data_IF_053118796676
#
_entry.id   IF_053118796676
#
_cell.length_a   1.000
_cell.length_b   1.000
_cell.length_c   1.000
_cell.angle_alpha   90.00
_cell.angle_beta   90.00
_cell.angle_gamma   90.00
#
_symmetry.space_group_name_H-M   'P 1'
#
loop_
_entity.id
_entity.type
_entity.pdbx_description
1 polymer ?
#
# COMPACT_ATOMS: atom_id res chain seq x y z
N UNK A 1 32.40 -42.10 32.28
CA UNK A 1 32.02 -40.92 31.75
C UNK A 1 30.41 -41.40 30.89
N UNK A 2 29.60 -40.96 31.61
CA UNK A 2 28.26 -41.30 30.83
C UNK A 2 28.04 -40.81 29.17
N UNK A 3 29.32 -39.96 28.47
CA UNK A 3 29.36 -39.67 26.94
C UNK A 3 28.27 -38.78 26.98
N UNK A 4 27.26 -37.80 27.58
CA UNK A 4 26.89 -36.51 27.77
C UNK A 4 26.96 -35.77 27.25
N UNK A 5 27.20 -34.86 26.21
CA UNK A 5 27.23 -33.29 25.78
C UNK A 5 26.08 -32.94 26.66
N UNK A 6 26.34 -31.79 27.31
CA UNK A 6 24.77 -30.65 26.93
C UNK A 6 25.59 -29.36 26.33
N UNK A 7 24.63 -28.44 25.33
CA UNK A 7 24.99 -27.57 24.73
C UNK A 7 23.52 -26.60 24.67
N UNK A 8 23.98 -25.40 24.82
CA UNK A 8 22.78 -24.60 24.60
C UNK A 8 23.11 -23.74 23.35
N UNK A 9 21.90 -23.75 22.72
CA UNK A 9 21.42 -23.08 21.27
C UNK A 9 20.53 -21.58 21.47
N UNK A 10 20.61 -20.38 21.11
CA UNK A 10 19.91 -19.50 21.39
C UNK A 10 19.39 -19.42 19.89
N UNK A 11 18.03 -19.19 19.53
CA UNK A 11 17.36 -18.57 17.95
C UNK A 11 17.72 -17.48 18.15
N UNK A 12 17.81 -16.57 17.24
CA UNK A 12 17.74 -15.33 16.86
C UNK A 12 16.65 -15.21 15.54
N UNK A 13 16.19 -15.67 14.94
CA UNK A 13 15.14 -15.98 14.32
C UNK A 13 14.60 -16.98 13.79
N UNK A 14 13.39 -16.57 13.54
CA UNK A 14 12.04 -18.15 13.47
C UNK A 14 12.66 -19.23 12.21
N UNK A 15 12.10 -20.21 12.06
CA UNK A 15 12.67 -20.81 11.08
C UNK A 15 12.99 -22.62 11.36
N UNK A 16 13.51 -23.32 10.67
CA UNK A 16 13.81 -24.47 10.88
C UNK A 16 15.40 -24.62 10.92
N UNK A 17 15.69 -25.00 12.44
CA UNK A 17 17.11 -24.97 12.40
C UNK A 17 17.61 -26.49 12.96
N UNK A 18 18.57 -26.59 11.87
CA UNK A 18 18.84 -28.50 11.63
C UNK A 18 20.56 -28.62 12.68
N UNK A 19 20.31 -29.20 13.64
CA UNK A 19 21.53 -28.82 14.51
C UNK A 19 21.96 -30.91 13.93
N UNK A 20 23.17 -30.51 13.89
CA UNK A 20 24.13 -32.12 14.31
C UNK A 20 25.20 -32.23 15.19
N UNK A 21 25.30 -33.75 15.69
CA UNK A 21 26.30 -33.34 16.18
C UNK A 21 27.13 -34.54 15.79
N UNK A 22 28.42 -34.48 15.68
CA UNK A 22 29.47 -35.79 15.69
C UNK A 22 30.26 -36.03 16.01
N UNK A 23 30.90 -37.19 17.10
CA UNK A 23 31.71 -37.45 17.83
C UNK A 23 32.84 -38.72 16.43
N UNK A 24 34.30 -38.39 16.67
CA UNK A 24 35.23 -38.92 16.40
C UNK A 24 36.08 -39.76 17.38
N UNK A 25 36.05 -41.38 16.81
CA UNK A 25 36.96 -42.17 17.82
C UNK A 25 37.30 -43.23 16.76
N UNK A 26 38.16 -43.78 17.48
CA UNK A 26 39.08 -45.16 16.98
C UNK A 26 38.76 -44.67 15.34
N UNK A 27 38.85 -44.03 14.51
CA UNK A 27 38.94 -43.83 13.13
C UNK A 27 37.26 -44.13 12.74
N UNK A 28 36.72 -43.79 13.60
CA UNK A 28 34.71 -44.20 13.02
C UNK A 28 34.25 -42.73 13.51
N UNK A 29 33.23 -42.49 12.50
CA UNK A 29 32.68 -40.84 12.52
C UNK A 29 31.48 -41.27 13.27
N UNK A 30 30.85 -40.94 14.13
CA UNK A 30 29.39 -41.09 14.33
C UNK A 30 28.48 -39.83 14.56
N UNK A 31 27.56 -39.67 13.95
CA UNK A 31 26.98 -38.02 13.72
C UNK A 31 25.36 -38.51 13.88
N UNK A 32 25.01 -37.45 15.18
CA UNK A 32 23.06 -37.41 15.08
C UNK A 32 22.61 -35.71 14.64
N UNK A 33 21.45 -36.21 13.83
CA UNK A 33 21.06 -34.54 13.88
C UNK A 33 19.70 -34.56 14.44
N UNK A 34 19.24 -33.68 14.77
CA UNK A 34 17.56 -33.16 14.88
C UNK A 34 17.09 -31.91 14.13
N UNK A 35 15.95 -31.96 13.53
CA UNK A 35 15.09 -30.35 13.39
C UNK A 35 14.27 -29.86 14.85
N UNK A 36 15.06 -28.52 14.85
CA UNK A 36 14.05 -27.84 15.81
C UNK A 36 13.50 -26.87 15.21
N UNK A 37 11.66 -27.07 15.17
CA UNK A 37 11.06 -25.62 14.75
C UNK A 37 11.11 -24.75 16.01
N UNK A 38 11.43 -23.43 15.14
CA UNK A 38 11.65 -21.96 15.97
C UNK A 38 10.46 -21.48 15.68
N UNK A 39 9.44 -20.74 16.29
CA UNK A 39 8.12 -20.36 16.10
C UNK A 39 8.66 -18.77 15.87
N UNK A 40 7.73 -17.84 15.11
CA UNK A 40 7.51 -16.88 15.29
C UNK A 40 7.18 -15.91 16.79
N UNK A 41 7.70 -15.09 17.17
CA UNK A 41 6.90 -14.55 18.72
C UNK A 41 5.72 -13.77 18.01
N UNK A 42 4.93 -13.83 19.07
CA UNK A 42 3.37 -13.13 19.52
C UNK A 42 3.62 -12.15 18.41
N UNK A 43 2.54 -11.65 18.04
CA UNK A 43 2.08 -10.35 17.31
C UNK A 43 2.10 -9.54 18.58
N UNK A 44 2.54 -8.72 18.32
CA UNK A 44 2.35 -7.16 19.33
C UNK A 44 1.23 -6.55 18.81
N UNK A 45 1.70 -5.34 17.97
CA UNK A 45 0.92 -4.84 17.49
C UNK A 45 0.62 -4.19 15.85
N UNK A 46 -0.06 -3.19 15.32
CA UNK A 46 -0.40 -2.66 14.50
C UNK A 46 -0.16 -1.28 14.56
N UNK A 47 0.49 -0.85 13.67
CA UNK A 47 0.64 0.15 13.02
C UNK A 47 0.62 1.08 11.75
N UNK A 48 -0.50 2.25 12.14
CA UNK A 48 -0.41 2.58 10.36
C UNK A 48 0.17 3.46 10.10
N UNK A 49 0.50 3.49 8.63
CA UNK A 49 1.28 4.09 8.03
C UNK A 49 0.65 5.48 7.47
N UNK A 50 1.10 6.52 7.45
CA UNK A 50 0.43 7.68 6.93
C UNK A 50 -0.75 7.76 7.33
N UNK A 51 -1.09 7.78 8.50
CA UNK A 51 -2.60 7.95 8.68
C UNK A 51 -3.65 9.23 8.44
N UNK A 52 -4.43 9.03 7.47
CA UNK A 52 -5.31 10.81 7.02
C UNK A 52 -6.28 10.23 7.72
N UNK A 53 -6.22 11.52 8.91
CA UNK A 53 -7.47 11.56 9.78
C UNK A 53 -8.68 12.37 8.90
N UNK A 54 -8.50 12.78 7.65
CA UNK A 54 -9.26 13.62 7.04
C UNK A 54 -9.12 13.08 5.33
N UNK A 55 -10.59 12.93 4.66
CA UNK A 55 -10.81 12.54 3.75
C UNK A 55 -11.90 12.73 2.97
N UNK A 56 -11.89 13.24 1.87
CA UNK A 56 -13.32 13.89 0.77
C UNK A 56 -14.31 12.66 0.74
N UNK A 57 -15.20 13.05 0.94
CA UNK A 57 -16.35 12.13 -0.44
C UNK A 57 -16.29 11.99 -2.01
N UNK A 58 -16.89 11.07 -2.59
CA UNK A 58 -15.91 11.05 -3.94
C UNK A 58 -14.78 10.22 -4.24
N UNK A 59 -13.71 9.78 -3.26
CA UNK A 59 -12.91 9.54 -3.05
C UNK A 59 -12.37 8.29 -3.01
N UNK A 60 -10.84 8.12 -2.77
CA UNK A 60 -10.74 6.55 -2.24
C UNK A 60 -9.05 6.82 -1.59
N UNK A 61 -8.99 6.43 -0.71
CA UNK A 61 -7.89 6.75 -0.01
C UNK A 61 -7.10 5.07 0.38
N UNK A 62 -5.78 5.16 -0.03
CA UNK A 62 -5.51 3.80 0.81
C UNK A 62 -4.77 3.79 2.10
N UNK A 63 -4.58 3.31 2.65
CA UNK A 63 -4.44 2.70 4.22
C UNK A 63 -3.55 1.55 3.95
N UNK A 64 -2.25 1.85 4.81
CA UNK A 64 -1.74 0.96 4.57
C UNK A 64 -1.11 0.51 6.24
N UNK A 65 -0.79 -0.86 6.74
CA UNK A 65 -0.64 -1.06 8.23
C UNK A 65 0.97 -1.65 8.06
N UNK A 66 1.64 -1.83 9.55
CA UNK A 66 3.26 -2.90 9.66
C UNK A 66 2.76 -3.09 11.13
N UNK A 67 2.81 -4.26 11.15
CA UNK A 67 2.65 -5.42 12.17
C UNK A 67 3.93 -5.37 12.87
N UNK A 68 4.41 -5.49 14.42
CA UNK A 68 5.40 -5.89 14.76
C UNK A 68 4.63 -7.20 15.82
N UNK A 69 6.18 -7.81 16.00
CA UNK A 69 5.48 -8.80 16.93
C UNK A 69 6.46 -8.25 18.20
N UNK A 70 6.59 -9.07 19.46
CA UNK A 70 7.07 -9.20 20.71
C UNK A 70 8.91 -8.99 20.40
N UNK A 71 9.06 -9.05 19.58
CA UNK A 71 10.40 -8.65 19.48
C UNK A 71 10.91 -7.67 18.51
N UNK A 72 9.85 -6.77 18.35
CA UNK A 72 10.00 -5.62 17.30
C UNK A 72 10.35 -5.50 16.06
N UNK A 73 10.38 -7.25 15.33
CA UNK A 73 10.73 -7.32 14.00
C UNK A 73 8.96 -7.15 13.24
N UNK A 74 9.24 -6.63 11.98
CA UNK A 74 7.79 -6.47 11.31
C UNK A 74 7.57 -8.07 10.77
N UNK A 75 6.26 -7.94 10.93
CA UNK A 75 5.40 -9.39 10.44
C UNK A 75 5.27 -9.38 8.65
N UNK A 76 5.83 -9.28 8.00
CA UNK A 76 5.01 -9.41 6.45
C UNK A 76 3.96 -10.67 5.90
N UNK A 77 4.09 -11.66 6.93
CA UNK A 77 3.28 -12.69 6.67
C UNK A 77 2.00 -12.73 7.69
N UNK A 78 1.41 -11.40 8.50
CA UNK A 78 0.48 -10.85 9.07
C UNK A 78 -0.12 -10.48 7.77
N UNK A 79 -1.68 -11.03 7.98
CA UNK A 79 -2.94 -10.50 7.08
C UNK A 79 -3.48 -9.54 8.16
N UNK A 80 -3.78 -8.34 7.56
CA UNK A 80 -4.38 -7.14 8.14
C UNK A 80 -5.99 -7.05 7.93
N UNK A 81 -6.76 -7.23 8.60
CA UNK A 81 -8.23 -6.59 7.85
C UNK A 81 -8.25 -5.53 8.00
N UNK A 82 -8.82 -4.38 6.84
CA UNK A 82 -9.31 -2.97 7.31
C UNK A 82 -10.65 -3.09 7.80
N UNK A 83 -11.43 -2.78 8.07
CA UNK A 83 -12.98 -2.70 8.62
C UNK A 83 -13.19 -0.76 8.78
N UNK A 84 -14.46 -0.68 8.33
CA UNK A 84 -14.91 0.78 8.82
C UNK A 84 -16.51 0.42 9.48
N UNK A 85 -16.41 1.42 10.67
CA UNK A 85 -17.89 1.26 11.28
C UNK A 85 -18.88 1.75 10.52
N UNK A 86 -19.08 2.15 9.39
CA UNK A 86 -20.04 2.66 8.77
C UNK A 86 -19.90 2.53 7.37
N UNK A 87 -20.40 1.38 6.67
CA UNK A 87 -20.09 0.92 5.43
C UNK A 87 -20.90 1.73 4.01
N UNK A 88 -21.69 2.87 4.87
CA UNK A 88 -22.68 3.50 4.26
C UNK A 88 -21.75 4.72 3.68
N UNK A 89 -20.93 4.91 5.09
CA UNK A 89 -20.11 6.51 4.58
C UNK A 89 -18.94 6.08 4.19
N UNK A 90 -18.24 5.09 4.59
CA UNK A 90 -16.88 4.79 3.69
C UNK A 90 -17.21 3.06 3.87
N UNK A 91 -16.58 2.50 2.71
CA UNK A 91 -15.84 0.87 2.91
C UNK A 91 -14.51 0.93 2.37
N UNK A 92 -14.03 -0.52 2.82
CA UNK A 92 -12.02 -0.73 2.20
C UNK A 92 -12.89 -1.78 1.32
N UNK A 93 -12.17 -1.63 0.40
CA UNK A 93 -11.93 -2.40 -1.42
C UNK A 93 -10.69 -3.62 -0.61
N UNK A 94 -10.55 -4.59 -1.51
CA UNK A 94 -9.36 -5.80 -0.96
C UNK A 94 -8.44 -4.96 -0.93
N UNK A 95 -7.97 -3.84 -1.53
CA UNK A 95 -6.78 -3.60 -1.87
C UNK A 95 -6.06 -2.48 -0.54
N UNK A 96 -6.87 -2.31 0.22
CA UNK A 96 -7.18 -1.79 1.38
C UNK A 96 -7.52 0.10 1.11
N UNK A 97 -7.46 0.32 0.22
CA UNK A 97 -8.40 1.65 -0.37
C UNK A 97 -9.61 1.65 0.46
N UNK A 98 -10.00 3.06 1.52
CA UNK A 98 -11.14 3.27 1.88
C UNK A 98 -12.07 4.36 0.56
N UNK A 99 -13.18 3.49 0.29
CA UNK A 99 -13.93 4.48 -0.22
C UNK A 99 -14.90 4.93 -0.07
N UNK A 100 -14.60 6.33 0.20
CA UNK A 100 -15.15 7.53 0.87
C UNK A 100 -16.54 7.88 0.36
N UNK A 101 -17.45 7.13 0.70
CA UNK A 101 -19.38 7.55 -0.18
C UNK A 101 -19.75 8.66 0.00
N UNK A 102 -20.15 9.11 1.42
CA UNK A 102 -20.76 10.36 1.81
C UNK A 102 -20.02 11.10 3.29
N UNK A 103 -20.60 12.03 3.51
CA UNK A 103 -19.58 12.80 4.76
C UNK A 103 -20.10 12.45 5.92
N UNK A 104 -18.74 12.31 6.79
CA UNK A 104 -19.73 11.82 8.06
C UNK A 104 -18.64 11.55 8.76
N UNK A 105 -18.54 10.65 10.14
CA UNK A 105 -17.63 10.29 11.20
C UNK A 105 -17.86 8.76 11.31
N UNK A 106 -16.25 8.45 10.60
CA UNK A 106 -16.16 7.04 11.22
C UNK A 106 -14.62 6.39 12.10
N UNK A 107 -15.31 5.42 12.47
CA UNK A 107 -13.64 4.75 13.17
C UNK A 107 -13.33 3.75 12.16
N UNK A 108 -11.94 3.67 12.10
CA UNK A 108 -11.09 2.88 10.70
C UNK A 108 -10.73 1.51 12.00
N UNK A 109 -10.43 0.52 11.87
CA UNK A 109 -10.44 -0.71 12.44
C UNK A 109 -8.94 -1.67 11.34
N UNK A 110 -8.04 -1.60 12.22
CA UNK A 110 -7.08 -2.67 11.23
C UNK A 110 -6.88 -3.87 12.53
N UNK A 111 -7.36 -5.19 12.05
CA UNK A 111 -6.92 -6.11 12.96
C UNK A 111 -6.36 -7.15 12.41
N UNK A 112 -6.02 -8.31 12.98
CA UNK A 112 -5.43 -9.36 12.91
C UNK A 112 -4.93 -10.63 14.16
N UNK A 113 -5.65 -11.33 14.00
CA UNK A 113 -5.37 -12.51 14.89
C UNK A 113 -6.09 -11.65 15.95
N UNK A 114 -5.92 -11.83 17.43
CA UNK A 114 -6.67 -10.98 18.64
C UNK A 114 -6.10 -9.50 18.76
N UNK A 115 -5.14 -8.84 17.90
CA UNK A 115 -4.69 -7.25 18.26
C UNK A 115 -5.56 -6.94 17.03
N UNK A 116 -6.09 -5.51 17.37
CA UNK A 116 -6.34 -4.67 16.33
C UNK A 116 -5.71 -3.10 16.63
N UNK A 117 -5.96 -1.71 16.02
CA UNK A 117 -5.34 -0.75 16.20
C UNK A 117 -6.69 0.12 15.59
N UNK A 118 -7.24 1.31 15.78
CA UNK A 118 -8.57 2.20 15.15
C UNK A 118 -8.25 3.32 15.49
N UNK A 119 -8.69 4.41 14.63
CA UNK A 119 -8.47 5.28 14.08
C UNK A 119 -9.69 6.15 13.67
N UNK A 120 -10.06 7.03 14.08
CA UNK A 120 -11.35 8.46 14.10
C UNK A 120 -10.79 8.94 12.49
N UNK A 121 -11.55 8.83 11.53
CA UNK A 121 -11.58 9.44 9.73
C UNK A 121 -12.89 10.07 10.18
N UNK A 122 -12.93 11.24 9.53
CA UNK A 122 -13.77 11.86 8.97
C UNK A 122 -13.95 12.61 7.42
N UNK A 123 -15.19 12.12 6.96
CA UNK A 123 -15.18 11.96 5.22
C UNK A 123 -15.84 13.42 5.51
N UNK A 124 -15.37 14.53 5.07
CA UNK A 124 -16.05 15.56 4.76
C UNK A 124 -16.39 16.01 3.12
N UNK A 125 -17.28 17.13 2.94
CA UNK A 125 -18.28 17.22 1.65
C UNK A 125 -16.54 17.42 0.55
N UNK A 126 -16.88 17.14 -0.45
CA UNK A 126 -15.88 17.42 -1.67
C UNK A 126 -16.11 19.05 -1.85
N UNK A 127 -15.57 20.17 -1.54
CA UNK A 127 -15.66 21.11 -1.30
C UNK A 127 -15.22 21.93 -3.61
N UNK A 128 -14.62 20.95 -4.22
CA UNK A 128 -14.11 21.35 -5.71
C UNK A 128 -15.60 21.06 -6.75
N UNK A 129 -15.29 22.17 -7.29
CA UNK A 129 -16.39 22.82 -8.17
C UNK A 129 -15.55 22.79 -9.91
N UNK A 130 -14.58 23.02 -9.58
CA UNK A 130 -13.76 23.53 -10.76
C UNK A 130 -11.92 22.72 -10.61
N UNK A 131 -11.80 22.52 -11.78
CA UNK A 131 -10.10 21.91 -11.89
C UNK A 131 -9.99 22.61 -13.00
N UNK A 132 -8.53 22.91 -13.03
CA UNK A 132 -7.98 23.44 -14.17
C UNK A 132 -6.83 22.51 -14.18
N UNK A 133 -6.37 22.03 -15.37
CA UNK A 133 -5.44 21.27 -15.55
C UNK A 133 -4.08 22.15 -17.07
N UNK A 134 -2.74 21.96 -16.36
CA UNK A 134 -2.11 22.59 -17.12
C UNK A 134 -0.82 21.92 -17.32
N UNK A 135 0.08 22.17 -18.01
CA UNK A 135 1.02 21.20 -18.49
C UNK A 135 2.18 22.42 -19.25
N UNK A 136 3.53 21.76 -18.69
CA UNK A 136 4.92 22.89 -19.46
C UNK A 136 4.76 23.22 -20.55
N UNK A 137 4.48 21.87 -21.51
CA UNK A 137 4.10 21.20 -22.86
C UNK A 137 3.16 20.29 -23.54
N UNK A 138 2.83 19.98 -24.57
CA UNK A 138 1.45 19.93 -25.34
C UNK A 138 2.62 18.77 -26.19
N UNK A 139 3.87 18.55 -26.17
CA UNK A 139 4.60 17.59 -27.12
C UNK A 139 5.42 16.76 -26.36
N UNK A 140 5.75 15.32 -26.32
CA UNK A 140 6.78 14.92 -25.71
C UNK A 140 7.45 13.80 -26.23
N UNK A 141 8.25 12.94 -26.08
CA UNK A 141 8.51 12.15 -27.00
C UNK A 141 8.51 10.57 -25.73
N UNK A 142 8.59 9.41 -26.24
CA UNK A 142 8.47 8.42 -25.67
C UNK A 142 9.25 8.07 -24.86
N UNK A 143 8.92 8.17 -23.71
CA UNK A 143 9.69 7.75 -22.18
C UNK A 143 10.03 8.85 -21.64
N UNK A 144 9.50 10.17 -22.35
CA UNK A 144 9.49 11.70 -21.19
C UNK A 144 8.60 11.14 -20.26
N UNK A 145 8.80 12.11 -19.00
CA UNK A 145 7.94 12.54 -18.18
C UNK A 145 7.58 14.05 -18.66
N UNK A 146 6.42 14.20 -18.41
CA UNK A 146 5.36 15.33 -18.53
C UNK A 146 4.82 14.84 -17.18
N UNK A 147 4.99 16.61 -16.46
CA UNK A 147 4.10 16.79 -15.37
C UNK A 147 2.71 17.92 -15.96
N UNK A 148 1.61 17.31 -15.21
CA UNK A 148 0.52 18.00 -15.40
C UNK A 148 -0.20 18.40 -14.14
N UNK A 149 -0.22 20.09 -13.19
CA UNK A 149 -0.48 20.65 -12.59
C UNK A 149 -1.90 20.70 -12.76
N UNK A 150 -2.90 20.44 -11.73
CA UNK A 150 -3.91 20.41 -11.42
C UNK A 150 -4.56 21.28 -10.48
N UNK A 151 -5.01 22.38 -10.51
CA UNK A 151 -5.43 23.65 -10.04
C UNK A 151 -7.09 23.31 -9.33
N UNK A 152 -7.27 23.18 -7.93
CA UNK A 152 -8.90 23.08 -7.39
C UNK A 152 -9.29 23.89 -6.74
N UNK A 153 -10.39 25.12 -7.56
CA UNK A 153 -10.94 25.39 -6.79
C UNK A 153 -13.02 25.17 -6.58
N UNK A 154 -13.22 25.99 -5.13
CA UNK A 154 -14.52 25.56 -4.82
C UNK A 154 -15.76 26.72 -5.62
N UNK A 155 -16.85 26.40 -4.99
CA UNK A 155 -18.00 27.12 -5.59
C UNK A 155 -17.22 28.99 -5.55
N UNK A 156 -17.03 29.63 -4.70
CA UNK A 156 -16.31 30.59 -4.67
C UNK A 156 -15.05 30.86 -5.37
N UNK A 157 -14.24 30.02 -6.28
CA UNK A 157 -13.14 30.30 -6.89
C UNK A 157 -12.04 30.77 -6.38
N UNK A 158 -12.24 30.40 -5.11
CA UNK A 158 -10.75 30.05 -3.99
C UNK A 158 -10.03 28.82 -4.31
N UNK A 159 -9.02 28.67 -4.66
CA UNK A 159 -8.33 27.24 -4.42
C UNK A 159 -8.35 26.58 -3.40
N UNK A 160 -8.50 25.10 -3.42
CA UNK A 160 -8.82 24.22 -2.67
C UNK A 160 -7.49 23.54 -1.72
N UNK A 161 -7.00 23.59 -0.95
CA UNK A 161 -5.91 23.43 -0.57
C UNK A 161 -5.96 21.76 -0.09
N UNK A 162 -4.82 20.40 -0.63
CA UNK A 162 -5.24 19.29 -0.27
C UNK A 162 -6.35 18.12 -0.85
N UNK A 163 -6.69 19.27 -1.89
CA UNK A 163 -7.84 19.14 -2.95
C UNK A 163 -7.83 17.15 -3.54
N UNK A 164 -8.54 16.32 -2.95
CA UNK A 164 -8.64 14.82 -3.58
C UNK A 164 -8.58 15.29 -5.15
N UNK A 165 -7.52 15.25 -6.22
CA UNK A 165 -7.05 15.14 -7.68
C UNK A 165 -6.49 13.56 -8.12
N UNK A 166 -7.07 12.75 -8.85
CA UNK A 166 -6.91 12.17 -8.92
C UNK A 166 -6.59 12.33 -11.19
N UNK A 167 -6.14 11.46 -11.65
CA UNK A 167 -5.61 11.60 -12.96
C UNK A 167 -5.76 10.63 -13.69
N UNK A 168 -6.21 10.32 -15.28
CA UNK A 168 -6.27 8.94 -15.97
C UNK A 168 -5.66 9.85 -16.97
N UNK A 169 -5.78 8.76 -17.87
CA UNK A 169 -5.54 8.88 -19.84
C UNK A 169 -6.19 8.30 -20.61
N UNK A 170 -6.05 8.64 -21.52
CA UNK A 170 -7.09 7.46 -23.06
C UNK A 170 -5.70 8.34 -23.99
N UNK A 171 -5.70 6.95 -24.63
CA UNK A 171 -5.06 7.47 -25.70
C UNK A 171 -4.77 6.40 -27.15
N UNK A 172 -4.78 7.04 -28.19
CA UNK A 172 -4.65 6.59 -29.73
C UNK A 172 -3.11 6.56 -30.39
N UNK A 173 -2.37 5.32 -30.41
CA UNK A 173 -1.44 4.78 -31.15
C UNK A 173 -1.45 5.44 -32.66
N UNK A 174 -0.36 6.33 -33.64
CA UNK A 174 -0.12 6.61 -34.50
C UNK A 174 -0.26 5.69 -35.38
N UNK A 175 0.18 4.54 -35.05
CA UNK A 175 0.94 3.42 -36.18
C UNK A 175 -0.58 1.91 -35.65
N UNK A 176 -1.21 1.79 -36.96
CA UNK A 176 -2.06 0.69 -36.58
C UNK A 176 -3.56 0.97 -37.30
N UNK A 177 -3.44 -0.23 -37.90
CA UNK A 177 -4.99 -0.34 -38.49
C UNK A 177 -6.08 -0.72 -37.23
N UNK A 178 -6.71 0.18 -37.21
CA UNK A 178 -8.26 0.45 -36.10
C UNK A 178 -7.65 1.02 -34.75
N UNK A 179 -6.92 1.95 -34.88
CA UNK A 179 -7.42 2.62 -33.36
C UNK A 179 -6.61 1.72 -31.86
N UNK A 180 -6.06 1.48 -32.08
CA UNK A 180 -5.46 0.57 -30.91
C UNK A 180 -5.13 1.64 -30.19
N UNK A 181 -5.44 1.19 -28.34
CA UNK A 181 -5.00 2.14 -27.70
C UNK A 181 -3.14 2.34 -27.08
N UNK A 182 -3.05 3.80 -27.22
CA UNK A 182 -1.89 4.03 -26.93
C UNK A 182 -1.75 3.67 -25.50
N UNK A 183 -0.15 3.00 -24.88
CA UNK A 183 -0.14 2.48 -23.67
C UNK A 183 0.91 4.06 -23.16
N UNK A 184 0.17 3.48 -22.00
CA UNK A 184 1.00 5.18 -21.20
C UNK A 184 1.03 4.77 -19.97
N UNK A 185 0.86 5.33 -18.84
CA UNK A 185 1.27 5.76 -17.33
C UNK A 185 1.30 7.34 -17.00
N UNK A 186 0.14 7.00 -16.16
CA UNK A 186 -0.20 8.56 -15.22
C UNK A 186 -0.43 7.89 -13.49
N UNK A 187 0.84 8.82 -13.09
CA UNK A 187 0.78 8.23 -10.89
C UNK A 187 -0.21 9.82 -10.92
N UNK A 188 -0.32 9.57 -9.61
CA UNK A 188 -1.33 10.17 -8.84
C UNK A 188 -0.89 11.85 -8.45
N UNK A 189 0.37 11.75 -8.96
CA UNK A 189 1.03 13.53 -8.75
C UNK A 189 1.27 13.93 -9.74
N UNK A 190 0.54 13.38 -11.02
CA UNK A 190 0.10 13.96 -12.28
C UNK A 190 1.37 13.83 -12.98
N UNK A 191 2.24 13.12 -12.99
CA UNK A 191 3.19 12.66 -13.88
C UNK A 191 2.97 11.80 -14.80
N UNK A 192 2.84 11.93 -15.99
CA UNK A 192 2.04 11.32 -17.61
C UNK A 192 3.69 10.83 -18.50
N UNK A 193 3.82 9.45 -18.54
CA UNK A 193 4.60 9.22 -19.41
C UNK A 193 4.20 8.36 -20.87
N UNK A 194 4.31 8.53 -21.99
CA UNK A 194 3.77 7.93 -23.07
C UNK A 194 4.40 6.74 -23.23
N UNK A 195 4.66 5.69 -23.72
CA UNK A 195 5.48 4.09 -24.28
C UNK A 195 5.30 4.03 -25.42
N UNK A 196 4.29 4.92 -26.22
CA UNK A 196 3.70 4.75 -27.80
C UNK A 196 3.85 5.97 -28.29
N UNK A 197 4.35 6.00 -29.57
CA UNK A 197 3.96 7.29 -30.46
C UNK A 197 2.53 7.29 -30.28
N UNK A 198 1.94 8.48 -30.24
CA UNK A 198 0.69 8.74 -30.41
C UNK A 198 -0.65 10.43 -29.49
N UNK A 199 -1.79 10.53 -29.78
CA UNK A 199 -2.49 10.84 -29.35
C UNK A 199 -3.10 10.76 -27.95
N UNK A 200 -2.67 11.32 -27.02
CA UNK A 200 -3.11 11.52 -25.36
C UNK A 200 -3.85 12.59 -25.07
N UNK A 201 -5.30 11.98 -24.53
CA UNK A 201 -5.84 13.08 -23.51
C UNK A 201 -5.87 12.54 -22.01
N UNK A 202 -4.89 13.18 -21.18
CA UNK A 202 -5.23 13.20 -19.37
C UNK A 202 -6.03 14.42 -19.03
N UNK A 203 -6.82 13.36 -18.05
CA UNK A 203 -7.71 13.82 -17.55
C UNK A 203 -7.86 13.88 -15.63
N UNK A 204 -8.01 15.14 -15.26
CA UNK A 204 -7.73 15.23 -13.78
C UNK A 204 -9.63 15.25 -13.25
N UNK A 205 -9.40 14.22 -12.26
CA UNK A 205 -11.33 14.40 -11.70
C UNK A 205 -10.82 14.69 -9.92
N UNK A 206 -11.84 15.13 -9.49
CA UNK A 206 -11.75 15.50 -8.15
C UNK A 206 -13.11 14.86 -7.67
N UNK A 207 -13.43 13.31 -6.91
CA UNK A 207 -14.24 12.41 -6.28
C UNK A 207 -15.23 11.75 -7.67
N UNK A 208 -15.58 10.78 -7.66
CA UNK A 208 -16.77 10.48 -8.36
C UNK A 208 -18.55 10.36 -8.71
#
# INVERSE_FOLDING_TARGET
STGVAKVTIKAYKPGKLNLGVGSFSSGRRVTGSMVIQVPYPPLDRIVFNEPKSRVYAGTATNYSTTVFDQAELVRKDAKVELTSSDSDIADFDLYGNLNAKRSGKITVTASVDDISESMNVRVLKNPVRRLTLTAEKDEIRTGEVLHFDAQAMNRSGRSVEDAPVSFTYSGQADYGEFGLPAAGLVTEDGRFVAETAGIYTVTAFSGG
#
